data_IF_176585870773
#
_entry.id   IF_176585870773
#
_cell.length_a   1.000
_cell.length_b   1.000
_cell.length_c   1.000
_cell.angle_alpha   90.00
_cell.angle_beta   90.00
_cell.angle_gamma   90.00
#
_symmetry.space_group_name_H-M   'P 1'
#
loop_
_entity.id
_entity.type
_entity.pdbx_description
1 polymer ?
#
# COMPACT_ATOMS: atom_id res chain seq x y z
N UNK A 1 11.03 -41.76 15.52
CA UNK A 1 10.13 -40.32 15.38
C UNK A 1 9.92 -40.49 13.68
N UNK A 2 8.33 -41.17 13.33
CA UNK A 2 8.40 -40.88 12.07
C UNK A 2 8.37 -39.19 11.53
N UNK A 3 8.43 -38.68 10.79
CA UNK A 3 8.67 -37.35 9.77
C UNK A 3 8.06 -37.83 8.63
N UNK A 4 6.97 -37.16 8.44
CA UNK A 4 6.09 -37.08 7.39
C UNK A 4 6.58 -35.93 5.86
N UNK A 5 7.16 -36.53 5.03
CA UNK A 5 7.88 -35.56 4.60
C UNK A 5 7.13 -34.46 3.48
N UNK A 6 5.90 -34.47 3.14
CA UNK A 6 4.60 -34.18 3.08
C UNK A 6 4.38 -32.89 3.65
N UNK A 7 4.13 -33.47 5.36
CA UNK A 7 3.49 -32.42 5.82
C UNK A 7 4.63 -31.17 5.84
N UNK A 8 6.04 -32.00 6.32
CA UNK A 8 7.12 -30.58 6.31
C UNK A 8 6.49 -29.68 5.22
N UNK A 9 6.57 -30.22 4.25
CA UNK A 9 6.57 -29.65 2.79
C UNK A 9 5.85 -28.52 2.59
N UNK A 10 4.49 -29.27 3.00
CA UNK A 10 3.09 -28.21 3.04
C UNK A 10 3.30 -27.52 4.24
N UNK A 11 3.73 -27.92 5.36
CA UNK A 11 4.02 -26.89 6.34
C UNK A 11 4.59 -25.52 5.88
N UNK A 12 5.89 -25.58 5.55
CA UNK A 12 7.07 -24.39 4.94
C UNK A 12 6.11 -24.01 3.87
N UNK A 13 5.87 -24.24 3.00
CA UNK A 13 5.01 -23.97 2.15
C UNK A 13 4.09 -23.16 2.10
N UNK A 14 2.92 -23.06 3.24
CA UNK A 14 2.43 -22.60 3.83
C UNK A 14 2.54 -20.94 4.93
N UNK A 15 3.52 -21.40 5.54
CA UNK A 15 4.29 -20.35 6.60
C UNK A 15 4.82 -19.31 5.24
N UNK A 16 5.57 -19.90 4.50
CA UNK A 16 6.62 -19.39 3.80
C UNK A 16 5.98 -18.34 2.82
N UNK A 17 4.26 -19.06 1.96
CA UNK A 17 3.71 -18.08 1.48
C UNK A 17 2.49 -17.09 2.21
N UNK A 18 2.28 -17.04 3.52
CA UNK A 18 1.64 -16.18 4.43
C UNK A 18 2.74 -15.43 4.92
N UNK A 19 3.99 -15.70 5.05
CA UNK A 19 5.07 -14.74 5.43
C UNK A 19 5.20 -13.36 4.24
N UNK A 20 4.90 -14.14 3.12
CA UNK A 20 5.51 -12.78 1.71
C UNK A 20 4.06 -12.36 1.24
N UNK A 21 3.10 -12.83 1.55
CA UNK A 21 1.91 -12.16 1.54
C UNK A 21 1.31 -11.36 2.49
N UNK A 22 2.11 -11.06 4.20
CA UNK A 22 2.25 -10.38 5.05
C UNK A 22 3.17 -9.49 4.89
N UNK A 23 4.31 -9.71 4.22
CA UNK A 23 5.69 -8.71 4.16
C UNK A 23 4.69 -7.19 3.01
N UNK A 24 4.30 -7.87 2.27
CA UNK A 24 3.53 -7.34 0.97
C UNK A 24 2.88 -6.19 1.32
N UNK A 25 1.90 -6.81 2.31
CA UNK A 25 0.40 -6.07 3.35
C UNK A 25 0.95 -5.15 3.74
N UNK A 26 2.18 -5.38 4.62
CA UNK A 26 3.20 -4.50 5.43
C UNK A 26 3.65 -3.81 4.74
N UNK A 27 4.37 -3.68 3.85
CA UNK A 27 5.44 -2.78 2.90
C UNK A 27 4.37 -2.16 2.01
N UNK A 28 2.84 -2.32 2.38
CA UNK A 28 1.93 -1.63 1.35
C UNK A 28 1.80 -1.95 -0.32
N UNK A 29 1.94 -2.63 -0.62
CA UNK A 29 2.31 -3.40 -2.21
C UNK A 29 1.25 -4.45 -2.62
N UNK A 30 0.69 -4.95 -3.44
CA UNK A 30 -0.33 -5.16 -3.99
C UNK A 30 0.21 -6.43 -3.77
N UNK A 31 -0.71 -7.41 -3.04
CA UNK A 31 -0.16 -9.03 -2.88
C UNK A 31 0.15 -9.59 -4.81
N UNK A 32 1.51 -10.16 -4.99
CA UNK A 32 1.51 -11.17 -6.14
C UNK A 32 1.75 -12.57 -5.93
N UNK A 33 0.03 -12.89 -5.93
CA UNK A 33 -0.18 -14.47 -5.20
C UNK A 33 0.44 -15.17 -6.13
N UNK A 34 0.46 -15.18 -7.11
CA UNK A 34 1.57 -16.64 -8.27
C UNK A 34 2.83 -16.29 -7.91
N UNK A 35 4.03 -15.30 -7.73
CA UNK A 35 4.74 -14.92 -7.46
C UNK A 35 5.36 -15.16 -5.79
N UNK A 36 4.75 -15.13 -4.97
CA UNK A 36 4.33 -15.78 -3.89
C UNK A 36 4.32 -17.16 -3.68
N UNK A 37 3.59 -18.06 -4.53
CA UNK A 37 3.04 -19.25 -4.55
C UNK A 37 4.50 -19.61 -5.40
N UNK A 38 4.94 -19.10 -6.23
CA UNK A 38 6.15 -20.29 -6.41
C UNK A 38 7.70 -19.96 -5.55
N UNK A 39 7.49 -18.68 -4.64
CA UNK A 39 8.54 -18.65 -3.91
C UNK A 39 8.57 -19.84 -2.57
N UNK A 40 6.78 -19.76 -1.98
CA UNK A 40 7.28 -20.93 -1.28
C UNK A 40 6.81 -22.07 -1.87
N UNK A 41 6.44 -22.66 -2.79
CA UNK A 41 7.09 -24.08 -3.37
C UNK A 41 8.22 -24.18 -3.57
N UNK A 42 9.76 -23.03 -3.65
CA UNK A 42 10.75 -23.55 -3.35
C UNK A 42 11.28 -23.52 -1.92
N UNK A 43 10.33 -22.55 -1.09
CA UNK A 43 10.98 -22.85 0.58
C UNK A 43 10.65 -24.26 1.13
N UNK A 44 9.21 -24.55 0.48
CA UNK A 44 8.69 -26.27 1.02
C UNK A 44 9.57 -27.13 0.50
N UNK A 45 9.96 -27.14 -0.49
CA UNK A 45 10.88 -27.75 -1.58
C UNK A 45 12.45 -27.94 -0.67
N UNK A 46 13.03 -26.40 -0.23
CA UNK A 46 14.23 -26.72 0.03
C UNK A 46 14.07 -27.41 1.68
N UNK A 47 12.67 -27.29 2.49
CA UNK A 47 12.78 -27.65 3.92
C UNK A 47 12.66 -29.56 3.65
N UNK A 48 11.90 -29.87 2.64
CA UNK A 48 11.99 -31.21 1.94
C UNK A 48 13.24 -31.94 2.06
N UNK A 49 14.13 -31.13 0.73
CA UNK A 49 15.83 -31.91 0.58
C UNK A 49 16.45 -31.56 1.62
N UNK A 50 16.37 -30.53 3.00
CA UNK A 50 17.17 -30.49 4.30
C UNK A 50 16.63 -31.98 5.14
N UNK A 51 15.90 -32.55 4.55
CA UNK A 51 14.99 -33.92 5.72
C UNK A 51 16.57 -35.41 4.98
N UNK A 52 17.22 -34.86 3.65
CA UNK A 52 17.61 -35.81 3.11
C UNK A 52 18.92 -35.91 3.98
N UNK A 53 19.10 -37.48 4.33
CA UNK A 53 20.17 -37.58 5.26
C UNK A 53 21.91 -37.48 4.88
N UNK A 54 21.69 -37.14 2.89
CA UNK A 54 22.42 -37.26 1.87
C UNK A 54 22.74 -35.66 1.96
N UNK A 55 22.01 -34.09 2.00
CA UNK A 55 22.02 -33.03 1.96
C UNK A 55 21.90 -32.48 3.36
N UNK A 56 22.74 -33.07 4.27
CA UNK A 56 22.05 -32.22 5.38
C UNK A 56 22.99 -31.10 5.91
N UNK A 57 23.94 -31.24 5.10
CA UNK A 57 25.02 -29.52 4.98
C UNK A 57 23.94 -28.27 4.75
N UNK A 58 22.81 -28.58 3.73
CA UNK A 58 21.38 -27.58 3.05
C UNK A 58 20.83 -27.29 4.89
N UNK A 59 21.10 -28.16 5.61
CA UNK A 59 20.35 -27.51 7.11
C UNK A 59 21.10 -26.80 7.95
N UNK A 60 22.53 -26.49 7.41
CA UNK A 60 23.56 -25.62 7.79
C UNK A 60 23.37 -23.70 8.29
N UNK A 61 23.05 -23.23 9.18
CA UNK A 61 22.51 -21.88 9.55
C UNK A 61 22.81 -20.91 8.12
N UNK A 62 23.56 -20.90 7.92
CA UNK A 62 24.28 -20.25 6.48
C UNK A 62 23.59 -20.90 5.15
N UNK A 63 23.14 -21.83 4.77
CA UNK A 63 22.81 -22.33 3.81
C UNK A 63 21.17 -22.00 3.55
N UNK A 64 20.17 -22.00 5.05
CA UNK A 64 19.52 -21.41 5.47
C UNK A 64 18.93 -19.74 5.41
N UNK A 65 19.86 -18.93 5.32
CA UNK A 65 20.09 -17.67 5.36
C UNK A 65 19.89 -17.43 4.06
N UNK A 66 20.89 -18.27 2.68
CA UNK A 66 20.64 -18.21 1.77
C UNK A 66 19.34 -18.20 0.98
N UNK A 67 18.81 -19.10 0.92
CA UNK A 67 17.77 -19.85 0.56
C UNK A 67 16.71 -18.79 1.00
N UNK A 68 16.65 -18.71 2.42
CA UNK A 68 15.91 -17.69 2.68
C UNK A 68 15.51 -16.39 2.00
N UNK A 69 17.53 -15.56 1.42
CA UNK A 69 17.44 -14.26 0.75
C UNK A 69 16.94 -14.97 -0.69
N UNK A 70 17.08 -16.11 -1.94
CA UNK A 70 16.34 -16.77 -2.99
C UNK A 70 15.42 -16.59 -3.00
N UNK A 71 14.03 -17.15 -1.64
CA UNK A 71 12.84 -16.53 -1.55
C UNK A 71 12.22 -15.43 -2.02
N UNK A 72 12.77 -14.44 -1.17
CA UNK A 72 12.75 -13.54 -0.76
C UNK A 72 12.80 -12.27 -2.96
N UNK A 73 14.29 -12.69 -3.33
CA UNK A 73 14.43 -12.69 -4.57
C UNK A 73 13.55 -12.80 -5.46
N UNK A 74 12.66 -14.11 -5.39
CA UNK A 74 11.78 -14.69 -6.14
C UNK A 74 10.71 -14.19 -5.92
N UNK A 75 10.18 -13.58 -4.66
CA UNK A 75 9.08 -13.04 -4.26
C UNK A 75 8.68 -11.39 -4.79
N UNK A 76 10.03 -10.62 -4.87
CA UNK A 76 9.79 -9.65 -4.37
C UNK A 76 11.07 -8.44 -5.64
N UNK A 77 11.72 -9.37 -6.32
CA UNK A 77 12.69 -8.79 -7.51
C UNK A 77 13.56 -8.08 -6.87
N UNK A 78 14.47 -7.39 -8.03
CA UNK A 78 15.74 -6.62 -7.67
C UNK A 78 15.53 -5.29 -7.97
N UNK A 79 14.31 -4.59 -6.96
CA UNK A 79 14.16 -2.64 -7.48
C UNK A 79 14.87 -2.17 -5.71
N UNK A 80 15.04 -1.06 -6.38
CA UNK A 80 15.25 -0.43 -4.90
C UNK A 80 14.40 -0.30 -3.55
N UNK A 81 13.22 -0.34 -4.00
CA UNK A 81 12.00 -1.06 -2.81
C UNK A 81 11.62 -2.47 -2.83
N UNK A 82 12.73 -3.24 -3.41
CA UNK A 82 12.68 -4.41 -2.66
C UNK A 82 13.61 -4.38 -1.28
N UNK A 83 14.81 -4.10 -1.25
CA UNK A 83 15.31 -3.81 0.05
C UNK A 83 14.33 -3.97 0.99
N UNK A 84 13.53 -3.14 1.16
CA UNK A 84 12.64 -2.35 2.46
C UNK A 84 12.01 -3.76 2.52
N UNK A 85 10.99 -4.78 1.30
CA UNK A 85 10.70 -5.91 1.19
C UNK A 85 11.36 -7.02 2.00
N UNK A 86 12.61 -7.08 1.55
CA UNK A 86 13.49 -8.31 2.18
C UNK A 86 13.54 -8.32 3.53
N UNK A 87 13.87 -6.73 3.58
CA UNK A 87 14.67 -7.05 5.49
C UNK A 87 13.14 -7.14 6.04
N UNK A 88 11.75 -6.23 5.55
CA UNK A 88 10.60 -6.60 6.22
C UNK A 88 10.47 -8.36 6.58
N UNK A 89 10.70 -9.39 5.34
CA UNK A 89 10.69 -10.56 4.97
C UNK A 89 11.48 -11.26 6.14
N UNK A 90 12.36 -10.89 5.90
CA UNK A 90 13.82 -11.65 7.35
C UNK A 90 13.58 -11.14 8.16
N UNK A 91 12.74 -10.32 8.92
CA UNK A 91 12.61 -10.22 10.03
C UNK A 91 11.66 -10.44 10.62
N UNK A 92 10.24 -10.99 9.67
CA UNK A 92 9.19 -11.35 10.10
C UNK A 92 9.32 -13.02 10.45
N UNK A 93 10.49 -13.40 9.48
CA UNK A 93 10.73 -15.11 9.62
C UNK A 93 11.32 -15.23 10.78
N UNK A 94 12.76 -13.78 11.09
CA UNK A 94 13.14 -14.22 12.07
C UNK A 94 12.39 -14.02 13.90
N UNK A 95 11.40 -13.20 13.54
CA UNK A 95 10.38 -13.43 14.60
C UNK A 95 9.48 -14.54 15.40
N UNK A 96 9.30 -15.55 13.69
CA UNK A 96 7.97 -16.40 13.87
C UNK A 96 9.11 -17.40 14.17
N UNK A 97 10.64 -17.70 14.09
CA UNK A 97 11.20 -18.74 14.15
C UNK A 97 11.80 -18.33 15.31
N UNK A 98 12.14 -17.08 16.26
CA UNK A 98 12.35 -17.06 17.58
C UNK A 98 11.31 -17.87 18.52
N UNK A 99 9.72 -17.16 18.46
CA UNK A 99 8.71 -17.35 18.60
C UNK A 99 8.33 -19.29 18.67
N UNK A 100 8.58 -20.14 17.69
CA UNK A 100 8.42 -21.40 17.77
C UNK A 100 9.48 -21.96 18.30
N UNK A 101 11.02 -21.15 18.46
CA UNK A 101 11.75 -21.87 19.21
C UNK A 101 11.83 -21.75 20.94
N UNK A 102 11.21 -20.69 20.87
CA UNK A 102 11.15 -19.95 22.29
C UNK A 102 9.71 -21.13 22.72
N UNK A 103 9.21 -21.07 22.09
CA UNK A 103 8.08 -22.67 22.98
C UNK A 103 8.24 -23.56 22.93
N UNK A 104 9.26 -24.00 21.90
CA UNK A 104 9.58 -25.40 21.99
C UNK A 104 10.69 -25.76 23.22
N UNK A 105 11.79 -24.54 23.18
CA UNK A 105 12.97 -24.48 23.91
C UNK A 105 12.57 -23.95 25.30
N UNK A 106 11.38 -23.08 26.22
CA UNK A 106 11.05 -22.13 26.75
C UNK A 106 11.70 -21.32 26.63
N UNK A 107 13.08 -21.20 25.95
CA UNK A 107 13.36 -20.07 26.32
C UNK A 107 13.21 -18.58 25.89
N UNK A 108 13.27 -17.93 27.20
CA UNK A 108 12.86 -16.76 27.53
C UNK A 108 13.65 -15.97 26.62
N UNK A 109 15.11 -16.07 26.29
CA UNK A 109 16.13 -15.09 25.60
C UNK A 109 15.35 -14.94 23.88
N UNK A 110 14.93 -16.60 23.79
CA UNK A 110 14.00 -16.50 22.33
C UNK A 110 12.63 -15.53 22.06
N UNK A 111 12.47 -15.68 22.89
CA UNK A 111 11.03 -14.37 22.85
C UNK A 111 11.67 -13.08 22.83
N UNK A 112 12.19 -12.77 23.74
CA UNK A 112 12.53 -11.04 23.97
C UNK A 112 13.13 -10.98 22.64
N UNK A 113 14.10 -12.22 21.96
CA UNK A 113 15.04 -11.57 20.46
C UNK A 113 13.36 -11.40 19.43
N UNK A 114 12.51 -12.30 19.42
CA UNK A 114 11.30 -12.41 19.15
C UNK A 114 10.57 -10.69 19.31
N UNK A 115 10.11 -10.80 20.40
CA UNK A 115 9.70 -9.13 20.44
C UNK A 115 10.58 -8.12 20.67
N UNK A 116 11.84 -8.36 20.42
CA UNK A 116 12.84 -6.55 20.05
C UNK A 116 12.30 -7.35 18.10
N UNK A 117 12.47 -8.24 17.07
CA UNK A 117 12.43 -8.50 15.76
C UNK A 117 11.37 -7.69 15.23
N UNK A 118 9.99 -8.03 15.94
CA UNK A 118 8.77 -7.37 15.93
C UNK A 118 8.39 -5.99 15.86
N UNK A 119 8.93 -5.52 17.39
CA UNK A 119 9.45 -3.82 17.61
C UNK A 119 10.09 -3.20 16.85
N UNK A 120 11.22 -3.82 16.66
CA UNK A 120 12.09 -3.13 15.29
C UNK A 120 11.23 -3.35 13.77
N UNK A 121 10.69 -3.87 13.83
CA UNK A 121 9.54 -3.86 12.22
C UNK A 121 8.33 -2.84 12.42
N UNK A 122 7.89 -2.87 13.46
CA UNK A 122 6.86 -1.69 13.56
C UNK A 122 7.12 -0.52 13.71
N UNK A 123 8.91 -0.25 14.53
CA UNK A 123 9.06 1.30 14.17
C UNK A 123 9.27 1.48 12.84
N UNK A 124 10.01 0.45 11.94
CA UNK A 124 10.94 0.69 10.07
C UNK A 124 9.75 0.16 9.64
N UNK A 125 8.74 -0.25 10.05
CA UNK A 125 7.38 -0.11 8.79
C UNK A 125 6.52 1.22 9.30
N UNK A 126 6.59 1.84 10.42
CA UNK A 126 5.52 2.89 11.31
C UNK A 126 5.85 4.34 10.74
N UNK A 127 7.53 4.33 10.97
CA UNK A 127 8.39 5.39 11.26
C UNK A 127 8.38 6.25 10.00
N UNK A 128 8.42 5.03 8.37
CA UNK A 128 8.34 5.95 7.29
C UNK A 128 6.95 5.82 6.96
N UNK A 129 6.40 6.26 7.06
CA UNK A 129 4.79 6.48 7.36
C UNK A 129 3.96 7.58 8.10
N UNK A 130 4.71 7.70 8.88
CA UNK A 130 4.37 9.19 10.27
C UNK A 130 5.14 10.19 9.43
N UNK A 131 4.93 11.07 8.34
CA UNK A 131 5.00 12.15 7.54
C UNK A 131 3.96 12.84 8.05
N UNK A 132 4.11 14.01 8.87
CA UNK A 132 3.18 15.25 9.10
C UNK A 132 2.93 15.40 7.94
N UNK A 133 1.41 16.05 7.39
CA UNK A 133 1.10 16.24 6.46
C UNK A 133 1.53 16.60 5.69
N UNK A 134 2.49 15.91 4.24
CA UNK A 134 3.58 16.48 3.17
C UNK A 134 2.66 17.34 2.55
N UNK A 135 3.11 18.58 2.33
CA UNK A 135 2.29 19.15 1.04
C UNK A 135 2.93 18.87 0.20
N UNK A 136 2.39 18.59 -1.34
CA UNK A 136 2.65 18.55 -2.54
C UNK A 136 2.73 19.51 -2.95
N UNK A 137 3.29 20.35 -4.33
CA UNK A 137 2.93 20.97 -5.40
C UNK A 137 1.95 19.92 -6.70
N UNK A 138 0.61 20.60 -7.12
CA UNK A 138 0.03 20.12 -8.10
C UNK A 138 -0.40 21.09 -9.40
N UNK A 139 -0.20 20.07 -10.38
CA UNK A 139 -0.34 21.50 -11.63
C UNK A 139 -1.97 20.55 -11.92
N UNK A 140 -2.93 21.26 -12.22
CA UNK A 140 -3.80 20.96 -13.25
C UNK A 140 -4.09 21.65 -14.00
N UNK A 141 -4.22 20.68 -15.76
CA UNK A 141 -4.59 21.61 -16.91
C UNK A 141 -5.76 21.43 -17.57
N UNK A 142 -6.53 22.17 -17.44
CA UNK A 142 -8.17 22.07 -18.46
C UNK A 142 -8.02 23.20 -19.73
N UNK A 143 -8.94 22.52 -19.92
CA UNK A 143 -9.04 23.42 -21.18
C UNK A 143 -8.09 24.26 -22.22
N UNK A 144 -6.54 24.28 -21.86
CA UNK A 144 -5.67 24.60 -22.47
C UNK A 144 -4.74 25.40 -20.77
N UNK A 145 -6.24 26.30 -19.83
CA UNK A 145 -4.92 26.59 -18.67
C UNK A 145 -4.68 25.26 -17.49
N UNK A 146 -3.43 25.73 -17.05
CA UNK A 146 -2.76 25.15 -15.90
C UNK A 146 -3.07 25.98 -14.52
N UNK A 147 -3.57 25.36 -13.32
CA UNK A 147 -3.85 25.86 -12.29
C UNK A 147 -3.12 25.21 -10.95
N UNK A 148 -2.02 25.93 -10.45
CA UNK A 148 -1.12 25.40 -9.72
C UNK A 148 -1.88 25.60 -8.11
N UNK A 149 -1.82 24.34 -7.20
CA UNK A 149 -2.51 24.72 -6.12
C UNK A 149 -1.17 24.01 -5.03
N UNK A 150 -1.52 23.83 -3.99
CA UNK A 150 -0.85 22.78 -2.52
C UNK A 150 -1.66 21.67 -2.39
N UNK A 151 -1.75 20.52 -2.19
CA UNK A 151 -1.95 19.60 -2.17
C UNK A 151 -1.79 18.48 -0.82
N UNK A 152 -2.17 18.62 0.22
CA UNK A 152 -2.09 17.76 1.62
C UNK A 152 -1.50 16.09 1.28
N UNK A 153 -0.78 15.29 1.11
CA UNK A 153 -0.64 14.13 1.43
C UNK A 153 -1.19 13.14 2.54
N UNK A 154 -2.46 12.71 2.22
CA UNK A 154 -3.64 12.08 2.92
C UNK A 154 -2.87 10.92 2.66
N UNK A 155 -2.38 10.18 3.81
CA UNK A 155 -2.19 8.44 3.62
C UNK A 155 -3.65 7.52 4.05
N UNK A 156 -4.84 8.07 4.52
CA UNK A 156 -6.17 8.01 4.72
C UNK A 156 -6.98 8.29 3.75
N UNK A 157 -6.65 9.12 2.64
CA UNK A 157 -7.43 9.48 1.53
C UNK A 157 -6.94 8.00 0.51
N UNK A 158 -8.26 7.00 0.56
CA UNK A 158 -8.28 6.05 -0.37
C UNK A 158 -9.18 6.31 -1.90
N UNK A 159 -9.68 7.38 -1.70
CA UNK A 159 -11.43 7.64 -2.67
C UNK A 159 -10.16 7.38 -4.36
N UNK A 160 -11.37 6.38 -4.79
CA UNK A 160 -10.88 5.99 -6.39
C UNK A 160 -12.28 5.88 -7.28
N UNK A 161 -11.65 5.95 -8.70
CA UNK A 161 -13.21 5.49 -9.18
C UNK A 161 -13.50 4.16 -9.65
N UNK A 162 -15.14 3.77 -8.94
CA UNK A 162 -15.14 2.84 -9.01
C UNK A 162 -15.29 1.67 -10.39
N UNK A 163 -15.11 2.92 -11.32
CA UNK A 163 -15.09 2.02 -12.74
C UNK A 163 -13.82 1.99 -13.18
N UNK A 164 -12.65 3.09 -13.26
CA UNK A 164 -11.79 2.56 -13.75
C UNK A 164 -10.25 2.18 -12.72
N UNK A 165 -10.43 2.61 -11.21
CA UNK A 165 -9.92 2.02 -10.41
C UNK A 165 -9.05 3.34 -10.41
N UNK A 166 -8.54 4.13 -10.55
CA UNK A 166 -8.04 5.25 -10.47
C UNK A 166 -8.27 5.90 -9.46
N UNK A 167 -6.75 6.60 -8.54
CA UNK A 167 -6.87 7.40 -7.75
C UNK A 167 -7.46 8.81 -7.89
N UNK A 168 -8.25 9.36 -7.06
CA UNK A 168 -9.13 10.64 -7.58
C UNK A 168 -8.50 11.25 -6.04
N UNK A 169 -7.90 13.23 -6.72
CA UNK A 169 -7.58 14.04 -5.91
C UNK A 169 -8.71 15.05 -6.13
N UNK A 170 -9.05 15.31 -4.72
CA UNK A 170 -9.97 16.20 -4.25
C UNK A 170 -9.88 17.41 -3.73
N UNK A 171 -10.61 18.57 -4.45
CA UNK A 171 -9.91 19.80 -4.64
C UNK A 171 -11.27 20.30 -3.83
N UNK A 172 -10.90 21.23 -2.75
CA UNK A 172 -11.74 22.45 -2.52
C UNK A 172 -12.78 22.87 -3.26
N UNK A 173 -14.14 23.91 -2.75
CA UNK A 173 -14.91 24.40 -3.56
C UNK A 173 -14.46 25.60 -4.20
N UNK A 174 -13.45 25.97 -3.47
CA UNK A 174 -12.68 27.24 -4.58
C UNK A 174 -11.93 27.08 -5.50
N UNK A 175 -11.22 25.62 -5.78
CA UNK A 175 -11.20 25.63 -7.02
C UNK A 175 -11.59 24.96 -7.99
N UNK A 176 -12.67 24.32 -7.99
CA UNK A 176 -14.36 24.37 -7.90
C UNK A 176 -15.23 24.97 -8.58
N UNK A 177 -15.00 25.95 -7.86
CA UNK A 177 -15.29 27.84 -8.49
C UNK A 177 -14.82 28.15 -9.58
N UNK A 178 -13.30 28.54 -9.29
CA UNK A 178 -12.38 29.24 -10.17
C UNK A 178 -12.01 28.49 -11.82
N UNK A 179 -12.40 27.17 -11.58
CA UNK A 179 -12.31 25.99 -13.00
C UNK A 179 -13.52 26.04 -13.63
N UNK A 180 -15.00 25.73 -13.20
CA UNK A 180 -16.45 25.33 -13.57
C UNK A 180 -17.35 26.69 -13.28
N UNK A 181 -17.48 27.43 -12.36
CA UNK A 181 -17.99 28.24 -11.40
C UNK A 181 -19.21 27.30 -10.64
N UNK A 182 -18.22 26.52 -10.16
CA UNK A 182 -18.99 25.42 -9.39
C UNK A 182 -19.50 26.25 -7.78
N UNK A 183 -20.67 26.64 -7.71
CA UNK A 183 -20.96 26.85 -6.48
C UNK A 183 -20.87 25.93 -5.24
N UNK A 184 -20.39 26.34 -4.12
CA UNK A 184 -20.68 25.08 -2.57
C UNK A 184 -22.07 24.48 -2.93
N UNK A 185 -22.99 25.05 -2.89
CA UNK A 185 -24.23 24.46 -2.72
C UNK A 185 -24.46 23.44 -3.92
N UNK A 186 -24.17 24.25 -4.97
CA UNK A 186 -24.31 22.88 -7.06
C UNK A 186 -22.95 21.87 -5.59
N UNK A 187 -22.12 21.61 -5.29
CA UNK A 187 -21.51 20.75 -5.26
C UNK A 187 -21.51 19.98 -3.90
N UNK A 188 -22.97 20.27 -2.87
CA UNK A 188 -23.47 19.50 -2.20
C UNK A 188 -24.48 18.66 -3.15
N UNK A 189 -24.99 19.43 -3.87
CA UNK A 189 -25.92 18.43 -4.63
C UNK A 189 -25.72 18.06 -6.34
N UNK A 190 -23.84 17.12 -6.24
CA UNK A 190 -23.92 17.02 -7.28
C UNK A 190 -24.39 16.14 -8.73
N UNK A 191 -25.46 15.68 -8.15
CA UNK A 191 -26.43 14.52 -9.01
C UNK A 191 -26.98 16.11 -9.20
N UNK A 192 -28.34 16.90 -9.30
CA UNK A 192 -28.46 18.20 -9.81
C UNK A 192 -28.22 18.70 -10.52
N UNK A 193 -26.48 19.28 -10.13
CA UNK A 193 -25.11 20.25 -10.81
C UNK A 193 -25.24 19.14 -12.40
N UNK A 194 -25.11 17.87 -11.87
CA UNK A 194 -24.74 17.35 -13.26
C UNK A 194 -25.84 17.42 -14.35
N UNK A 195 -27.14 17.22 -14.06
CA UNK A 195 -28.02 16.87 -14.82
C UNK A 195 -28.56 18.24 -14.99
N UNK A 196 -27.77 19.61 -14.75
CA UNK A 196 -27.64 20.87 -15.12
C UNK A 196 -26.61 21.21 -15.70
N UNK A 197 -25.68 20.88 -15.67
CA UNK A 197 -24.63 21.20 -16.49
C UNK A 197 -24.10 20.07 -17.24
N UNK A 198 -24.49 20.62 -18.84
CA UNK A 198 -23.64 19.92 -20.14
C UNK A 198 -22.00 19.78 -19.61
N UNK A 199 -21.35 19.96 -18.74
CA UNK A 199 -19.88 19.69 -19.07
C UNK A 199 -19.66 18.41 -19.39
N UNK A 200 -18.65 18.00 -20.61
CA UNK A 200 -18.23 16.53 -21.05
C UNK A 200 -16.82 16.19 -20.04
N UNK A 201 -17.17 14.84 -19.59
CA UNK A 201 -16.06 14.86 -18.25
C UNK A 201 -16.84 14.67 -17.30
N UNK A 202 -17.65 15.05 -16.53
CA UNK A 202 -18.34 15.37 -15.15
C UNK A 202 -18.50 13.60 -14.84
N UNK A 203 -18.17 13.10 -13.92
CA UNK A 203 -18.38 12.03 -13.18
C UNK A 203 -19.14 11.81 -11.66
N UNK A 204 -19.84 10.70 -11.13
CA UNK A 204 -20.61 11.06 -10.07
C UNK A 204 -19.51 9.46 -9.34
N UNK A 205 -18.48 10.12 -8.24
CA UNK A 205 -17.56 9.02 -7.59
C UNK A 205 -18.51 9.21 -6.03
N UNK A 206 -18.50 7.99 -5.55
CA UNK A 206 -19.55 7.50 -4.41
C UNK A 206 -17.87 7.78 -3.17
N UNK A 207 -18.30 8.63 -2.11
CA UNK A 207 -17.08 8.40 -0.66
C UNK A 207 -18.38 8.17 0.36
N UNK A 208 -16.70 8.18 1.54
CA UNK A 208 -17.38 7.56 2.66
C UNK A 208 -16.38 8.24 3.70
N UNK A 209 -16.99 9.37 4.24
CA UNK A 209 -16.37 10.03 5.46
C UNK A 209 -16.96 9.29 6.90
N UNK A 210 -16.06 9.98 8.07
CA UNK A 210 -16.03 9.38 9.15
C UNK A 210 -17.71 10.37 9.60
N UNK A 211 -18.67 9.88 10.17
CA UNK A 211 -19.58 10.77 10.70
C UNK A 211 -20.69 11.07 9.56
N UNK A 212 -20.14 10.43 8.07
CA UNK A 212 -21.75 11.33 7.01
C UNK A 212 -22.02 9.56 6.91
N UNK A 213 -23.25 9.56 6.17
CA UNK A 213 -23.56 8.64 5.54
C UNK A 213 -23.08 8.52 3.92
N UNK A 214 -23.41 7.48 3.50
CA UNK A 214 -22.76 7.51 1.91
C UNK A 214 -22.75 8.34 1.82
N UNK A 215 -21.65 9.42 1.02
CA UNK A 215 -21.95 10.53 -0.09
C UNK A 215 -21.73 10.42 -1.46
N UNK A 216 -21.61 11.08 -2.16
CA UNK A 216 -21.24 11.07 -3.60
C UNK A 216 -20.44 12.44 -3.86
N UNK A 217 -19.18 12.82 -4.40
CA UNK A 217 -18.79 13.77 -5.12
C UNK A 217 -18.80 14.06 -6.84
N UNK A 218 -18.72 15.06 -7.03
CA UNK A 218 -18.69 15.58 -8.22
C UNK A 218 -17.15 15.70 -8.66
N UNK A 219 -17.25 14.50 -9.49
CA UNK A 219 -15.65 14.70 -10.72
C UNK A 219 -15.68 15.19 -11.94
N UNK A 220 -14.80 15.97 -12.31
CA UNK A 220 -14.33 15.94 -13.90
C UNK A 220 -12.90 15.55 -14.28
N UNK A 221 -12.78 15.11 -15.42
CA UNK A 221 -11.73 14.85 -16.41
C UNK A 221 -10.91 16.51 -16.47
N UNK A 222 -9.67 16.02 -16.61
CA UNK A 222 -9.04 16.69 -16.78
C UNK A 222 -7.75 16.28 -17.66
N UNK A 223 -7.23 17.12 -18.34
CA UNK A 223 -6.30 16.76 -19.68
C UNK A 223 -4.74 16.10 -18.88
N UNK A 224 -4.47 16.87 -18.01
CA UNK A 224 -3.04 16.84 -16.94
C UNK A 224 -3.41 17.11 -15.93
N UNK A 225 -2.82 15.92 -15.20
CA UNK A 225 -3.20 15.87 -13.49
C UNK A 225 -0.95 16.09 -13.09
N UNK A 226 -0.66 16.70 -12.56
CA UNK A 226 1.11 16.45 -11.90
C UNK A 226 0.78 16.51 -10.44
N UNK A 227 1.55 15.88 -9.99
CA UNK A 227 1.48 15.76 -8.53
C UNK A 227 2.78 15.38 -8.41
N UNK A 228 3.57 16.30 -7.74
CA UNK A 228 5.01 16.53 -7.14
C UNK A 228 5.76 16.22 -8.99
N UNK A 229 5.67 16.54 -9.52
CA UNK A 229 6.18 16.77 -11.34
C UNK A 229 6.28 15.02 -12.16
N UNK A 230 5.43 14.32 -10.94
CA UNK A 230 4.75 13.24 -11.47
C UNK A 230 2.89 12.83 -12.44
N UNK A 231 3.02 12.54 -13.84
CA UNK A 231 1.90 12.72 -14.24
C UNK A 231 0.66 11.55 -13.23
N UNK A 232 0.35 12.32 -12.33
CA UNK A 232 -1.33 11.00 -12.16
C UNK A 232 -2.47 10.73 -13.06
N UNK A 233 -3.27 9.96 -11.62
CA UNK A 233 -4.56 10.09 -12.79
C UNK A 233 -5.69 11.57 -12.98
N UNK A 234 -6.43 10.89 -13.97
CA UNK A 234 -6.72 12.30 -14.63
C UNK A 234 -8.41 12.65 -14.02
N UNK A 235 -8.68 12.51 -13.28
CA UNK A 235 -10.12 12.59 -11.98
C UNK A 235 -9.92 13.54 -11.05
N UNK A 236 -10.55 14.22 -11.19
CA UNK A 236 -10.76 15.37 -9.70
C UNK A 236 -11.66 15.73 -9.31
N UNK A 237 -12.07 15.24 -7.74
CA UNK A 237 -13.33 15.21 -7.55
C UNK A 237 -13.22 16.51 -6.77
N UNK A 238 -14.63 17.42 -6.36
CA UNK A 238 -14.52 18.88 -5.62
C UNK A 238 -15.69 18.64 -4.44
N UNK A 239 -15.08 18.96 -3.45
CA UNK A 239 -15.50 18.75 -2.10
C UNK A 239 -16.52 20.06 -1.78
N UNK A 240 -17.64 20.27 -1.69
CA UNK A 240 -18.50 21.69 -1.45
C UNK A 240 -17.93 22.52 -0.41
N UNK A 241 -16.87 21.74 1.19
CA UNK A 241 -16.16 22.59 1.55
C UNK A 241 -15.32 23.46 1.22
N UNK A 242 -15.06 24.34 1.41
CA UNK A 242 -13.57 25.23 0.98
C UNK A 242 -12.64 24.46 1.87
N UNK A 243 -11.25 23.82 1.45
CA UNK A 243 -10.06 23.52 2.33
C UNK A 243 -9.31 24.91 3.36
N UNK A 244 -10.33 26.16 2.76
CA UNK A 244 -10.00 27.31 3.34
C UNK A 244 -8.54 27.92 3.17
N UNK A 245 -8.80 29.40 2.57
CA UNK A 245 -7.61 30.37 1.84
C UNK A 245 -6.69 30.48 2.67
N UNK A 246 -6.57 29.89 4.12
CA UNK A 246 -5.60 30.33 5.38
C UNK A 246 -4.98 29.38 5.49
N UNK A 247 -5.88 28.26 4.95
CA UNK A 247 -5.18 26.89 5.37
C UNK A 247 -3.74 26.21 4.43
N UNK A 248 -2.75 25.92 4.98
CA UNK A 248 -1.54 25.77 3.83
C UNK A 248 -1.68 25.04 2.74
N UNK A 249 -3.15 23.99 2.08
CA UNK A 249 -3.39 23.08 1.56
C UNK A 249 -4.82 23.88 0.81
N UNK A 250 -5.01 23.58 -0.91
CA UNK A 250 -6.21 23.62 -1.33
C UNK A 250 -7.06 22.01 -1.54
N UNK A 251 -6.31 20.93 -1.70
CA UNK A 251 -6.33 20.00 -2.32
C UNK A 251 -5.92 18.45 -1.11
N UNK A 252 -6.46 17.61 -1.18
CA UNK A 252 -6.37 16.45 -0.68
C UNK A 252 -6.32 15.11 -1.89
N UNK A 253 -4.85 14.68 -1.72
CA UNK A 253 -3.91 13.43 -2.44
C UNK A 253 -4.03 12.33 -1.72
N UNK A 254 -4.26 11.06 -2.28
CA UNK A 254 -3.60 10.27 -1.87
C UNK A 254 -2.53 9.65 -1.62
N UNK A 255 -2.19 8.87 -1.07
CA UNK A 255 -0.81 7.69 -0.73
C UNK A 255 -0.59 7.36 -2.11
N UNK A 256 0.10 8.34 -3.16
CA UNK A 256 0.62 7.45 -4.09
C UNK A 256 1.23 6.26 -3.82
N UNK A 257 1.46 5.09 -3.86
CA UNK A 257 2.16 3.78 -3.74
C UNK A 257 3.52 3.33 -5.42
#
# INVERSE_FOLDING_TARGET
MVCYLDIVMLLNFLVDFFLLLGTNRLAGYPPGYIRAATAAAFGGGYAGVCMLPQMRFLGNTLWRLVSLVFIAVIAFGCNRSTLRRCVLFVFLSMALGGIVSGLESKSFPALIFAAGCVALMCRAGFLGKTGKGTYVPVELTYKGKTYKLTALRDTGNMLSDPVTGQQVLVAGSDIGFDIFGFTPNQLADPIATMEKSPICGLRLIPYRAVGQSAGILLAARFEKVMINGQRAGDLVAFAPDSFGKTEAYQALTGGFV
#
